data_IF_803233930782
#
_entry.id   IF_803233930782
#
_cell.length_a   1.000
_cell.length_b   1.000
_cell.length_c   1.000
_cell.angle_alpha   90.00
_cell.angle_beta   90.00
_cell.angle_gamma   90.00
#
_symmetry.space_group_name_H-M   'P 1'
#
loop_
_entity.id
_entity.type
_entity.pdbx_description
1 polymer ?
#
# COMPACT_ATOMS: atom_id res chain seq x y z
N UNK A 1 15.10 -5.00 43.87
CA UNK A 1 15.72 -4.84 42.54
C UNK A 1 14.73 -3.88 41.72
N UNK A 2 14.85 -3.07 41.39
CA UNK A 2 14.70 -2.36 40.66
C UNK A 2 14.35 -2.51 38.61
N UNK A 3 13.35 -2.29 38.32
CA UNK A 3 13.25 -2.75 36.73
C UNK A 3 14.17 -1.44 36.39
N UNK A 4 14.77 -1.62 34.87
CA UNK A 4 15.44 -0.51 34.24
C UNK A 4 14.79 0.26 33.90
N UNK A 5 14.98 1.18 33.90
CA UNK A 5 14.00 2.88 33.29
C UNK A 5 14.17 2.80 31.59
N UNK A 6 13.44 2.14 31.21
CA UNK A 6 12.81 2.49 29.55
C UNK A 6 13.37 3.65 29.21
N UNK A 7 14.43 3.73 28.97
CA UNK A 7 14.36 4.93 28.03
C UNK A 7 13.30 5.19 27.07
N UNK A 8 12.74 6.37 27.25
CA UNK A 8 11.28 6.92 26.60
C UNK A 8 12.07 7.77 25.54
N UNK A 9 12.26 6.55 24.49
CA UNK A 9 12.55 7.15 23.26
C UNK A 9 11.47 8.38 22.58
N UNK A 10 11.82 9.68 22.94
CA UNK A 10 10.48 10.61 22.29
C UNK A 10 10.26 10.56 21.21
N UNK A 11 8.98 10.31 20.93
CA UNK A 11 8.26 9.96 19.63
C UNK A 11 8.85 10.60 18.75
N UNK A 12 9.82 10.30 17.33
CA UNK A 12 10.31 11.09 16.57
C UNK A 12 8.79 12.13 15.71
N UNK A 13 9.06 13.31 15.66
CA UNK A 13 8.12 14.05 15.16
C UNK A 13 7.62 13.34 13.93
N UNK A 14 6.27 13.32 13.67
CA UNK A 14 5.66 12.65 12.60
C UNK A 14 6.54 12.86 11.03
N UNK A 15 6.56 14.26 11.02
CA UNK A 15 7.08 14.73 9.52
C UNK A 15 8.52 13.54 9.08
N UNK A 16 9.75 13.61 10.27
CA UNK A 16 10.24 12.39 9.86
C UNK A 16 9.95 11.19 9.80
N UNK A 17 9.38 10.51 10.39
CA UNK A 17 8.19 9.24 9.99
C UNK A 17 7.72 8.99 8.79
N UNK A 18 7.10 10.39 8.08
CA UNK A 18 7.19 10.57 6.63
C UNK A 18 7.87 10.36 6.03
N UNK A 19 8.96 11.04 6.15
CA UNK A 19 10.07 11.03 5.30
C UNK A 19 10.48 10.52 5.17
N UNK A 20 11.21 8.84 6.32
CA UNK A 20 11.56 8.16 5.89
C UNK A 20 10.82 7.09 5.47
N UNK A 21 9.23 7.16 5.52
CA UNK A 21 8.25 5.88 4.79
C UNK A 21 8.20 6.23 3.24
N UNK A 22 8.69 7.62 2.81
CA UNK A 22 8.85 8.11 1.73
C UNK A 22 9.73 7.67 0.75
N UNK A 23 10.97 7.46 1.62
CA UNK A 23 12.10 7.05 0.81
C UNK A 23 12.15 5.62 0.95
N UNK A 24 11.42 4.99 1.67
CA UNK A 24 11.05 3.60 1.59
C UNK A 24 10.82 2.79 0.34
N UNK A 25 9.89 4.08 0.45
CA UNK A 25 9.13 3.95 -1.30
C UNK A 25 9.57 4.40 -2.25
N UNK A 26 10.53 5.37 -2.12
CA UNK A 26 11.03 6.27 -3.27
C UNK A 26 12.29 4.95 -3.77
N UNK A 27 12.30 4.18 -3.10
CA UNK A 27 13.74 3.39 -3.14
C UNK A 27 13.75 2.47 -4.86
N UNK A 28 13.77 2.82 -5.59
CA UNK A 28 14.01 2.90 -6.84
C UNK A 28 14.01 1.75 -8.29
N UNK A 29 14.72 0.54 -7.42
CA UNK A 29 15.89 -0.49 -8.05
C UNK A 29 14.80 -1.60 -7.79
N UNK A 30 14.46 -1.76 -9.77
CA UNK A 30 14.01 -3.08 -10.26
C UNK A 30 13.00 -3.93 -9.24
N UNK A 31 12.67 -3.90 -8.25
CA UNK A 31 11.76 -5.04 -7.70
C UNK A 31 10.86 -3.95 -6.88
N UNK A 32 9.53 -3.93 -7.40
CA UNK A 32 8.14 -3.27 -6.98
C UNK A 32 7.97 -4.41 -5.47
N UNK A 33 8.44 -5.62 -5.77
CA UNK A 33 7.99 -6.42 -4.20
C UNK A 33 9.12 -5.81 -2.92
N UNK A 34 10.05 -5.27 -3.34
CA UNK A 34 11.40 -5.08 -1.95
C UNK A 34 10.98 -3.90 -1.37
N UNK A 35 10.54 -3.02 -2.09
CA UNK A 35 10.05 -2.15 -1.27
C UNK A 35 8.40 -1.85 -0.79
N UNK A 36 7.39 -2.73 -1.37
CA UNK A 36 6.39 -2.93 -0.83
C UNK A 36 6.79 -4.13 0.59
N UNK A 37 7.76 -4.94 0.35
CA UNK A 37 8.09 -5.46 1.80
C UNK A 37 8.67 -4.59 2.71
N UNK A 38 9.42 -4.01 2.52
CA UNK A 38 9.49 -2.83 3.42
C UNK A 38 8.40 -2.35 4.06
N UNK A 39 7.55 -1.41 3.17
CA UNK A 39 6.70 -1.08 3.90
C UNK A 39 5.83 -1.61 4.42
N UNK A 40 5.03 -2.57 4.38
CA UNK A 40 4.40 -3.67 4.88
C UNK A 40 4.99 -3.97 6.51
N UNK A 41 6.55 -4.13 6.59
CA UNK A 41 7.22 -4.27 7.46
C UNK A 41 6.85 -2.94 8.44
N UNK A 42 7.05 -1.64 7.67
CA UNK A 42 6.47 -0.37 8.91
C UNK A 42 5.72 0.04 8.67
N UNK A 43 4.36 -0.69 8.04
CA UNK A 43 3.09 -0.80 8.23
C UNK A 43 2.47 -1.09 9.96
N UNK A 44 3.35 -2.22 10.23
CA UNK A 44 3.54 -3.12 11.44
C UNK A 44 3.93 -2.67 12.35
N UNK A 45 4.82 -1.95 12.32
CA UNK A 45 5.93 -1.14 13.71
C UNK A 45 4.81 -0.50 14.49
N UNK A 46 3.94 0.27 13.93
CA UNK A 46 3.60 1.65 15.23
C UNK A 46 2.22 2.48 14.04
N UNK A 47 1.56 2.90 14.94
CA UNK A 47 0.34 3.17 14.43
C UNK A 47 1.03 5.20 13.57
N UNK A 48 2.28 5.24 14.09
CA UNK A 48 2.70 6.09 13.18
C UNK A 48 3.52 6.04 11.83
N UNK A 49 3.69 4.94 11.66
CA UNK A 49 4.16 4.36 10.44
C UNK A 49 3.11 3.76 9.51
N UNK A 50 1.77 3.91 10.04
CA UNK A 50 0.81 2.53 9.35
C UNK A 50 0.23 3.61 8.41
N UNK A 51 -0.09 4.86 8.85
CA UNK A 51 -1.19 5.69 7.65
C UNK A 51 -0.43 6.44 5.96
N UNK A 52 1.05 6.33 6.54
CA UNK A 52 1.91 6.63 5.73
C UNK A 52 2.36 5.53 4.59
N UNK A 53 2.84 4.37 5.31
CA UNK A 53 3.01 3.04 4.64
C UNK A 53 2.11 2.99 3.84
N UNK A 54 0.86 2.65 4.54
CA UNK A 54 -0.50 1.58 3.74
C UNK A 54 -0.76 3.06 2.53
N UNK A 55 -0.62 4.30 2.60
CA UNK A 55 -0.56 5.07 1.48
C UNK A 55 0.13 4.85 0.47
N UNK A 56 1.54 4.74 0.35
CA UNK A 56 2.43 4.08 -0.44
C UNK A 56 1.98 2.36 -1.02
N UNK A 57 1.01 1.59 -0.41
CA UNK A 57 1.13 0.41 -0.58
C UNK A 57 0.15 0.19 -1.61
N UNK A 58 -1.44 1.21 -1.06
CA UNK A 58 -2.72 1.40 -2.16
C UNK A 58 -2.32 2.16 -3.29
N UNK A 59 -1.04 3.21 -3.34
CA UNK A 59 -1.27 4.10 -4.22
C UNK A 59 -0.89 3.43 -5.54
N UNK A 60 -0.52 1.92 -6.00
CA UNK A 60 -1.01 1.37 -7.37
C UNK A 60 -1.24 0.14 -6.68
N UNK A 61 -2.69 0.01 -7.49
CA UNK A 61 -3.45 -1.09 -7.08
C UNK A 61 -3.78 -1.95 -8.58
N UNK A 62 -2.72 -3.48 -9.05
CA UNK A 62 -3.17 -4.21 -10.00
C UNK A 62 -4.14 -5.45 -9.87
N UNK A 63 -4.95 -5.67 -10.18
CA UNK A 63 -6.43 -6.34 -9.87
C UNK A 63 -6.25 -7.59 -11.55
N UNK A 64 -5.39 -8.40 -11.27
CA UNK A 64 -5.10 -9.42 -12.08
C UNK A 64 -6.38 -9.91 -11.83
N UNK A 65 -7.26 -10.63 -13.23
CA UNK A 65 -8.59 -11.69 -13.63
C UNK A 65 -8.28 -12.68 -14.42
N UNK A 66 -9.05 -13.94 -13.79
CA UNK A 66 -8.81 -14.69 -14.72
C UNK A 66 -9.80 -14.83 -15.87
N UNK A 67 -10.04 -15.27 -16.53
CA UNK A 67 -11.32 -15.83 -17.20
C UNK A 67 -12.74 -16.15 -16.65
N UNK A 68 -12.31 -17.39 -16.08
CA UNK A 68 -13.85 -17.16 -15.11
C UNK A 68 -13.96 -16.52 -14.15
N UNK A 69 -13.43 -15.24 -13.57
CA UNK A 69 -13.37 -14.49 -12.68
C UNK A 69 -14.27 -12.77 -13.67
N UNK A 70 -13.93 -12.71 -14.64
CA UNK A 70 -14.59 -11.81 -15.71
C UNK A 70 -15.38 -10.69 -15.06
N UNK A 71 -16.89 -11.80 -15.36
CA UNK A 71 -17.73 -11.25 -14.40
C UNK A 71 -18.06 -10.51 -13.31
N UNK A 72 -16.91 -11.09 -12.15
CA UNK A 72 -17.21 -10.62 -10.47
C UNK A 72 -15.94 -9.42 -10.53
N UNK A 73 -15.27 -9.34 -11.59
CA UNK A 73 -14.10 -8.24 -11.84
C UNK A 73 -15.25 -7.09 -12.42
N UNK A 74 -15.93 -7.12 -13.45
CA UNK A 74 -16.73 -5.74 -13.82
C UNK A 74 -17.67 -5.69 -13.11
N UNK A 75 -17.83 -6.19 -11.54
CA UNK A 75 -19.22 -5.78 -10.70
C UNK A 75 -18.03 -4.84 -9.52
N UNK A 76 -16.85 -5.53 -9.56
CA UNK A 76 -16.14 -4.40 -8.39
C UNK A 76 -15.49 -3.19 -9.05
N UNK A 77 -15.57 -3.37 -10.65
CA UNK A 77 -15.00 -2.25 -11.34
C UNK A 77 -15.91 -0.95 -11.21
N UNK A 78 -17.15 -1.43 -11.07
CA UNK A 78 -18.26 -0.33 -10.63
C UNK A 78 -18.56 0.47 -9.59
N UNK A 79 -18.23 0.27 -8.10
CA UNK A 79 -17.91 0.83 -7.38
C UNK A 79 -16.67 1.60 -7.23
N UNK A 80 -15.80 1.09 -7.97
CA UNK A 80 -14.35 1.97 -8.31
C UNK A 80 -14.85 2.88 -9.19
N UNK A 81 -15.28 2.64 -9.94
CA UNK A 81 -15.73 3.62 -10.90
C UNK A 81 -16.44 4.91 -10.95
N UNK A 82 -17.45 4.28 -9.88
CA UNK A 82 -18.42 5.47 -9.41
C UNK A 82 -17.84 6.42 -8.34
N UNK A 83 -17.25 7.53 -9.02
CA UNK A 83 -16.03 8.54 -8.30
C UNK A 83 -16.99 9.08 -7.23
N UNK A 84 -17.39 8.40 -5.73
CA UNK A 84 -18.33 8.77 -5.00
C UNK A 84 -17.70 8.40 -3.67
N UNK A 85 -16.29 8.48 -3.91
CA UNK A 85 -14.96 7.98 -2.58
C UNK A 85 -14.19 8.80 -2.74
N UNK A 86 -14.10 10.07 -2.29
CA UNK A 86 -13.19 11.09 -1.71
C UNK A 86 -12.16 10.78 -0.94
N UNK A 87 -12.25 9.29 -0.03
CA UNK A 87 -11.12 9.04 0.67
C UNK A 87 -10.25 7.93 -0.14
N UNK A 88 -11.21 7.00 -1.12
CA UNK A 88 -10.55 5.81 -1.90
C UNK A 88 -9.40 6.88 -2.86
N UNK A 89 -10.10 7.94 -3.88
CA UNK A 89 -8.95 8.47 -4.48
C UNK A 89 -8.09 9.12 -4.29
N UNK A 90 -8.21 9.80 -2.77
CA UNK A 90 -6.99 10.30 -2.35
C UNK A 90 -5.58 9.70 -2.13
N UNK A 91 -5.76 8.47 -1.91
CA UNK A 91 -4.50 7.31 -1.84
C UNK A 91 -4.18 7.16 -2.89
N UNK A 92 -5.40 5.97 -3.54
CA UNK A 92 -4.63 4.89 -5.10
C UNK A 92 -4.31 5.99 -6.26
N UNK A 93 -3.37 6.30 -6.35
CA UNK A 93 -2.84 6.99 -7.33
C UNK A 93 -2.76 6.29 -8.74
N UNK A 94 -2.77 4.84 -8.68
CA UNK A 94 -2.79 4.11 -10.14
C UNK A 94 -3.70 2.76 -9.74
N UNK A 95 -4.82 2.64 -10.53
CA UNK A 95 -5.74 1.62 -10.68
C UNK A 95 -5.46 0.60 -12.17
N UNK A 96 -4.89 -0.11 -11.84
CA UNK A 96 -4.70 -1.34 -13.26
C UNK A 96 -5.95 -2.58 -12.89
N UNK A 97 -6.37 -2.92 -13.95
CA UNK A 97 -7.27 -4.36 -14.02
C UNK A 97 -6.54 -4.92 -15.01
N UNK A 98 -5.96 -6.34 -15.41
CA UNK A 98 -5.37 -7.01 -16.36
C UNK A 98 -6.32 -8.52 -16.36
N UNK A 99 -7.08 -8.23 -17.68
CA UNK A 99 -7.57 -9.55 -17.98
C UNK A 99 -7.04 -10.58 -18.34
N UNK A 100 -6.39 -11.91 -17.70
CA UNK A 100 -5.04 -12.88 -18.54
C UNK A 100 -6.05 -13.47 -19.13
N UNK A 101 -6.47 -13.40 -20.33
CA UNK A 101 -6.52 -13.87 -21.48
C UNK A 101 -5.40 -15.32 -21.82
N UNK A 102 -5.32 -16.28 -21.05
CA UNK A 102 -4.50 -17.27 -21.40
C UNK A 102 -5.20 -18.25 -22.07
N UNK A 103 -5.30 -18.23 -23.34
CA UNK A 103 -5.46 -19.09 -24.70
C UNK A 103 -4.02 -19.60 -24.64
N UNK A 104 -3.78 -20.75 -23.67
CA UNK A 104 -3.11 -21.65 -24.18
C UNK A 104 -3.37 -23.06 -24.91
N UNK A 105 -3.31 -22.79 -25.92
CA UNK A 105 -3.14 -24.24 -27.04
C UNK A 105 -2.67 -25.56 -26.42
#
# INVERSE_FOLDING_TARGET
MALPRTFAISPLPQEIINFITDEVANQRSDRNSAALVSLRACSLVSKYFRSQSLRHIFSSINIVVGDSDQYRASSLLKPIQHRNSDVIVQSVRSLQVTFNATFLS
#
